data_IF_350977441934
#
_entry.id   IF_350977441934
#
_cell.length_a   1.000
_cell.length_b   1.000
_cell.length_c   1.000
_cell.angle_alpha   90.00
_cell.angle_beta   90.00
_cell.angle_gamma   90.00
#
_symmetry.space_group_name_H-M   'P 1'
#
loop_
_entity.id
_entity.type
_entity.pdbx_description
1 polymer ?
#
# COMPACT_ATOMS: atom_id res chain seq x y z
N UNK A 1 15.49 -19.40 -17.73
CA UNK A 1 16.47 -18.17 -17.26
C UNK A 1 16.13 -17.40 -15.91
N UNK A 2 16.87 -17.40 -14.87
CA UNK A 2 16.93 -16.82 -13.95
C UNK A 2 16.39 -15.48 -14.22
N UNK A 3 15.77 -14.54 -13.17
CA UNK A 3 15.20 -13.28 -12.95
C UNK A 3 16.90 -12.09 -13.20
N UNK A 4 17.66 -12.82 -12.40
CA UNK A 4 18.63 -11.94 -12.60
C UNK A 4 19.73 -11.65 -13.84
N UNK A 5 19.71 -12.86 -14.85
CA UNK A 5 20.20 -13.40 -15.74
C UNK A 5 18.97 -12.31 -17.24
N UNK A 6 17.81 -12.59 -16.55
CA UNK A 6 17.26 -11.72 -17.95
C UNK A 6 16.73 -10.73 -17.19
N UNK A 7 17.48 -9.87 -16.22
CA UNK A 7 17.47 -8.70 -16.39
C UNK A 7 18.47 -7.74 -16.67
N UNK A 8 19.59 -8.71 -16.47
CA UNK A 8 20.98 -8.31 -17.07
C UNK A 8 20.88 -8.54 -18.74
N UNK A 9 20.13 -9.44 -19.24
CA UNK A 9 20.05 -9.47 -20.73
C UNK A 9 19.29 -7.88 -21.40
N UNK A 10 18.25 -7.64 -20.51
CA UNK A 10 17.63 -6.84 -21.05
C UNK A 10 18.34 -5.30 -20.66
N UNK A 11 18.91 -5.06 -19.08
CA UNK A 11 19.93 -4.09 -19.47
C UNK A 11 20.78 -4.00 -20.50
N UNK A 12 21.89 -4.99 -20.45
CA UNK A 12 22.63 -5.11 -21.99
C UNK A 12 22.11 -4.18 -22.84
N UNK A 13 20.86 -4.67 -23.50
CA UNK A 13 20.18 -4.72 -24.99
C UNK A 13 19.58 -2.79 -24.82
N UNK A 14 19.03 -2.75 -23.59
CA UNK A 14 18.54 -1.44 -23.11
C UNK A 14 19.62 -0.42 -22.86
N UNK A 15 21.26 -0.52 -22.86
CA UNK A 15 22.12 0.69 -22.59
C UNK A 15 21.98 0.88 -20.94
N UNK A 16 21.21 0.05 -20.30
CA UNK A 16 21.24 -0.02 -18.83
C UNK A 16 22.21 -0.62 -18.02
N UNK A 17 22.49 -0.85 -16.50
CA UNK A 17 23.39 -1.33 -15.73
C UNK A 17 22.34 -2.42 -15.17
N UNK A 18 22.67 -3.63 -14.51
CA UNK A 18 22.03 -4.48 -14.00
C UNK A 18 22.47 -4.26 -12.43
N UNK A 19 21.50 -4.22 -11.51
CA UNK A 19 22.23 -4.31 -10.34
C UNK A 19 22.04 -5.23 -9.36
N UNK A 20 22.59 -6.87 -9.63
CA UNK A 20 22.19 -7.90 -8.75
C UNK A 20 21.59 -7.31 -7.18
N UNK A 21 20.11 -8.11 -6.22
CA UNK A 21 19.86 -7.73 -5.32
C UNK A 21 19.51 -6.42 -4.82
N UNK A 22 19.69 -5.59 -5.47
CA UNK A 22 18.78 -3.76 -5.30
C UNK A 22 17.75 -3.89 -6.62
N UNK A 23 17.02 -3.00 -5.47
CA UNK A 23 15.84 -2.68 -6.83
C UNK A 23 14.37 -2.31 -5.77
N UNK A 24 13.59 -1.41 -6.75
CA UNK A 24 12.35 -0.87 -5.47
C UNK A 24 11.59 -1.70 -5.41
N UNK A 25 11.28 -2.86 -6.39
CA UNK A 25 10.35 -4.22 -6.41
C UNK A 25 10.55 -5.29 -5.83
N UNK A 26 11.54 -5.92 -6.32
CA UNK A 26 12.06 -7.15 -5.67
C UNK A 26 14.00 -7.05 -5.62
N UNK A 27 13.48 -7.33 -3.79
CA UNK A 27 15.25 -7.09 -3.61
C UNK A 27 16.22 -8.23 -4.26
N UNK A 28 15.37 -9.52 -4.46
CA UNK A 28 16.15 -11.19 -4.68
C UNK A 28 16.19 -10.99 -6.62
N UNK A 29 15.43 -10.44 -7.03
CA UNK A 29 15.57 -10.10 -8.67
C UNK A 29 16.80 -9.22 -9.12
N UNK A 30 17.10 -8.13 -8.20
CA UNK A 30 17.55 -6.80 -8.21
C UNK A 30 17.06 -6.15 -9.61
N UNK A 31 17.56 -5.20 -10.12
CA UNK A 31 17.09 -4.24 -11.37
C UNK A 31 18.25 -3.86 -12.34
N UNK A 32 17.59 -3.30 -13.28
CA UNK A 32 18.38 -2.74 -14.33
C UNK A 32 18.18 -1.32 -14.13
N UNK A 33 19.48 -0.49 -14.15
CA UNK A 33 18.84 1.03 -14.18
C UNK A 33 19.85 1.75 -14.66
N UNK A 34 19.64 2.77 -15.59
CA UNK A 34 20.68 3.44 -15.95
C UNK A 34 19.66 5.13 -16.26
N UNK A 35 20.92 5.81 -17.13
CA UNK A 35 20.46 6.88 -17.61
C UNK A 35 20.63 7.40 -19.04
N UNK A 36 19.85 7.89 -19.52
CA UNK A 36 20.07 8.27 -20.96
C UNK A 36 19.29 9.11 -21.82
N UNK A 37 19.88 9.97 -22.13
CA UNK A 37 19.31 11.47 -22.40
C UNK A 37 19.31 12.28 -20.91
N UNK A 38 19.52 12.01 -20.42
CA UNK A 38 19.14 12.47 -18.87
C UNK A 38 17.65 11.99 -18.09
N UNK A 39 17.18 11.15 -18.73
CA UNK A 39 16.32 10.46 -18.36
C UNK A 39 16.55 9.19 -17.38
N UNK A 40 16.03 8.96 -16.10
CA UNK A 40 16.60 8.16 -15.15
C UNK A 40 15.64 6.76 -15.77
N UNK A 41 15.49 5.13 -16.40
CA UNK A 41 15.20 4.11 -16.29
C UNK A 41 15.78 3.05 -15.23
N UNK A 42 14.27 2.32 -14.72
CA UNK A 42 14.57 1.32 -13.98
C UNK A 42 13.63 0.32 -14.39
N UNK A 43 14.33 -0.95 -14.47
CA UNK A 43 13.14 -2.03 -15.16
C UNK A 43 13.89 -2.49 -13.87
N UNK A 44 12.06 -3.77 -13.63
CA UNK A 44 12.79 -4.68 -12.21
C UNK A 44 11.62 -5.35 -12.01
N UNK A 45 11.48 -6.70 -11.32
CA UNK A 45 9.97 -7.43 -11.30
C UNK A 45 9.66 -6.94 -9.91
N UNK A 46 7.94 -6.96 -10.24
CA UNK A 46 7.12 -6.84 -9.25
C UNK A 46 6.38 -8.33 -8.72
N UNK A 47 6.28 -8.58 -7.88
CA UNK A 47 5.45 -10.17 -7.51
C UNK A 47 4.47 -9.47 -6.85
N UNK A 48 2.73 -9.76 -7.32
CA UNK A 48 1.72 -9.66 -6.32
C UNK A 48 0.87 -10.60 -6.75
N UNK A 49 0.96 -11.76 -5.51
CA UNK A 49 -0.13 -12.46 -5.57
C UNK A 49 0.65 -14.16 -7.05
N UNK A 50 0.04 -14.38 -7.25
CA UNK A 50 0.50 -15.40 -8.61
C UNK A 50 1.17 -14.45 -9.62
N UNK A 51 0.58 -13.30 -10.23
CA UNK A 51 1.00 -12.72 -11.17
C UNK A 51 2.33 -11.86 -11.21
N UNK A 52 3.16 -12.48 -11.62
CA UNK A 52 4.27 -11.88 -11.82
C UNK A 52 4.15 -10.03 -13.09
N UNK A 53 4.88 -9.11 -12.56
CA UNK A 53 4.69 -7.97 -13.44
C UNK A 53 6.56 -7.74 -13.49
N UNK A 54 6.60 -7.20 -14.98
CA UNK A 54 7.37 -6.53 -15.19
C UNK A 54 7.21 -4.92 -15.19
N UNK A 55 7.84 -4.20 -14.41
CA UNK A 55 8.04 -2.92 -14.00
C UNK A 55 8.86 -2.02 -15.02
N UNK A 56 8.39 -1.10 -15.57
CA UNK A 56 9.84 -0.42 -16.20
C UNK A 56 8.95 1.23 -15.53
N UNK A 57 10.44 1.74 -14.66
CA UNK A 57 9.99 3.31 -13.94
C UNK A 57 10.84 4.50 -15.46
N UNK A 58 10.12 5.06 -15.57
CA UNK A 58 10.87 6.51 -16.36
C UNK A 58 10.64 7.72 -15.46
N UNK A 59 11.74 8.29 -14.88
CA UNK A 59 12.19 9.23 -14.29
C UNK A 59 12.74 10.25 -15.27
N UNK A 60 11.78 11.49 -14.79
CA UNK A 60 12.53 13.47 -15.24
C UNK A 60 12.26 14.00 -14.20
N UNK A 61 12.32 15.45 -14.96
CA UNK A 61 12.53 16.50 -13.51
C UNK A 61 11.47 17.06 -13.53
N UNK A 62 10.72 17.23 -14.03
CA UNK A 62 9.16 17.71 -14.15
C UNK A 62 8.22 17.41 -15.17
N UNK A 63 7.03 16.80 -15.17
CA UNK A 63 5.39 16.63 -15.78
C UNK A 63 5.02 17.95 -15.84
N UNK A 64 4.70 18.78 -17.13
CA UNK A 64 4.08 19.97 -16.85
C UNK A 64 2.30 19.64 -16.98
N UNK A 65 1.72 18.74 -17.42
CA UNK A 65 0.62 18.08 -17.32
C UNK A 65 0.57 16.57 -17.66
N UNK A 66 -0.06 15.99 -15.91
CA UNK A 66 -0.44 14.36 -16.56
C UNK A 66 -0.96 13.85 -17.78
N UNK A 67 -2.21 14.68 -18.08
CA UNK A 67 -3.00 14.00 -19.17
C UNK A 67 -2.14 14.36 -20.73
N UNK A 68 -1.17 14.84 -20.73
CA UNK A 68 -0.42 15.05 -21.68
C UNK A 68 0.57 13.91 -22.01
N UNK A 69 1.23 13.48 -20.88
CA UNK A 69 1.60 11.90 -21.27
C UNK A 69 0.74 10.80 -21.42
N UNK A 70 -0.33 10.81 -20.66
CA UNK A 70 -1.57 9.90 -21.37
C UNK A 70 -1.45 9.56 -22.31
N UNK A 71 -1.88 11.15 -23.19
CA UNK A 71 -1.93 11.31 -24.58
C UNK A 71 -0.64 10.90 -25.37
N UNK A 72 0.22 11.05 -25.25
CA UNK A 72 1.29 11.00 -25.99
C UNK A 72 1.82 9.30 -25.86
N UNK A 73 1.49 8.71 -24.94
CA UNK A 73 1.29 7.07 -24.20
C UNK A 73 0.65 6.52 -25.20
N UNK A 74 -0.52 6.81 -25.54
CA UNK A 74 -2.00 6.62 -26.33
C UNK A 74 -1.41 6.83 -27.54
N UNK A 75 -0.71 8.01 -28.37
CA UNK A 75 -0.81 8.12 -29.34
C UNK A 75 0.72 7.30 -30.38
N UNK A 76 1.75 7.21 -28.69
CA UNK A 76 2.96 6.29 -29.70
C UNK A 76 2.29 4.96 -29.51
N UNK A 77 1.44 4.31 -29.43
CA UNK A 77 0.55 3.13 -30.17
C UNK A 77 1.03 2.00 -29.26
N UNK A 78 1.36 1.76 -27.93
CA UNK A 78 2.14 0.97 -27.35
C UNK A 78 1.40 0.00 -27.05
N UNK A 79 1.40 -1.26 -27.76
CA UNK A 79 0.22 -2.28 -27.88
C UNK A 79 0.64 -3.55 -26.17
N UNK A 80 1.87 -3.15 -25.71
CA UNK A 80 2.49 -4.60 -24.58
C UNK A 80 2.60 -3.25 -23.20
N UNK A 81 1.73 -4.27 -22.20
CA UNK A 81 1.78 -3.60 -21.17
C UNK A 81 0.39 -2.42 -20.74
N UNK A 82 0.74 -1.75 -19.83
CA UNK A 82 -0.23 -0.62 -19.63
C UNK A 82 0.43 0.21 -18.62
N UNK A 83 -0.33 1.61 -18.71
CA UNK A 83 0.16 2.80 -17.83
C UNK A 83 -0.18 2.43 -16.55
N UNK A 84 0.81 2.07 -15.28
CA UNK A 84 0.64 1.70 -14.05
C UNK A 84 0.38 3.10 -13.27
N UNK A 85 0.83 3.67 -13.36
CA UNK A 85 1.05 5.02 -12.58
C UNK A 85 1.88 6.59 -12.89
N UNK A 86 1.29 7.77 -13.06
CA UNK A 86 2.13 8.83 -13.25
C UNK A 86 2.21 9.49 -11.71
N UNK A 87 3.28 9.90 -11.43
CA UNK A 87 3.37 10.90 -10.33
C UNK A 87 4.30 12.25 -11.39
N UNK A 88 4.30 13.29 -10.73
CA UNK A 88 4.48 14.64 -11.21
C UNK A 88 6.71 14.37 -11.78
N UNK A 89 7.21 13.93 -11.23
CA UNK A 89 8.53 13.12 -12.14
C UNK A 89 8.92 11.61 -12.47
N UNK A 90 7.93 10.95 -12.71
CA UNK A 90 7.84 10.04 -13.07
C UNK A 90 6.90 9.02 -13.41
N UNK A 91 7.37 8.45 -14.96
CA UNK A 91 6.06 7.52 -15.17
C UNK A 91 6.31 5.50 -14.96
N UNK A 92 5.34 5.08 -14.78
CA UNK A 92 5.75 3.83 -13.98
C UNK A 92 4.66 2.97 -15.14
N UNK A 93 5.14 1.62 -15.79
CA UNK A 93 4.36 1.25 -16.84
C UNK A 93 4.61 -0.07 -16.32
N UNK A 94 2.87 -0.88 -16.75
CA UNK A 94 3.24 -2.42 -16.17
C UNK A 94 3.36 -3.47 -17.02
N UNK A 95 3.98 -5.03 -17.34
CA UNK A 95 3.52 -5.77 -17.80
C UNK A 95 3.54 -6.95 -17.25
N UNK A 96 2.15 -7.32 -16.98
CA UNK A 96 1.36 -8.41 -16.53
C UNK A 96 1.76 -9.84 -17.53
N UNK A 97 2.68 -10.66 -16.73
CA UNK A 97 2.54 -11.85 -17.82
C UNK A 97 2.18 -13.44 -16.72
N UNK A 98 2.18 -14.20 -17.67
CA UNK A 98 1.48 -15.27 -16.63
C UNK A 98 2.11 -16.76 -16.94
N UNK A 99 2.72 -16.96 -17.76
CA UNK A 99 3.41 -17.60 -17.96
C UNK A 99 5.10 -18.11 -18.39
N UNK A 100 4.86 -16.80 -19.17
CA UNK A 100 6.37 -16.72 -20.23
C UNK A 100 6.84 -15.40 -20.25
N UNK A 101 8.11 -15.18 -19.64
CA UNK A 101 8.66 -13.74 -19.57
C UNK A 101 8.84 -12.92 -21.14
N UNK A 102 8.44 -11.82 -20.97
CA UNK A 102 8.54 -10.93 -22.01
C UNK A 102 10.08 -11.27 -22.99
N UNK A 103 9.89 -11.54 -24.35
CA UNK A 103 11.41 -11.66 -25.16
C UNK A 103 12.27 -10.46 -24.52
N UNK A 104 13.80 -9.94 -24.11
CA UNK A 104 14.61 -9.41 -23.53
C UNK A 104 14.45 -7.94 -24.72
N UNK A 105 14.51 -8.09 -25.99
CA UNK A 105 14.62 -7.12 -26.99
C UNK A 105 13.37 -6.64 -27.38
N UNK A 106 11.73 -7.08 -27.03
CA UNK A 106 10.75 -6.54 -27.01
C UNK A 106 10.72 -5.43 -25.47
N UNK A 107 11.17 -5.88 -24.54
CA UNK A 107 11.82 -5.06 -23.47
C UNK A 107 12.37 -4.09 -23.69
N UNK A 108 13.73 -4.16 -24.52
CA UNK A 108 14.65 -3.01 -24.43
C UNK A 108 13.73 -1.65 -25.69
N UNK A 109 13.20 -2.57 -26.57
CA UNK A 109 12.69 -1.59 -27.71
C UNK A 109 11.29 -1.33 -26.86
N UNK A 110 10.33 -1.27 -26.05
CA UNK A 110 9.50 -0.88 -25.38
C UNK A 110 9.91 0.24 -24.38
N UNK A 111 10.99 0.09 -23.84
CA UNK A 111 11.82 1.59 -23.01
C UNK A 111 11.85 2.55 -23.88
N UNK A 112 12.31 2.13 -25.49
CA UNK A 112 13.09 3.08 -26.50
C UNK A 112 11.34 3.81 -26.33
N UNK A 113 10.31 3.17 -26.88
CA UNK A 113 9.21 3.81 -27.57
C UNK A 113 8.26 4.24 -26.35
N UNK A 114 8.61 4.30 -24.96
CA UNK A 114 8.37 4.85 -24.14
C UNK A 114 9.09 6.06 -24.01
N UNK A 115 10.49 5.55 -23.79
CA UNK A 115 11.27 7.30 -23.18
C UNK A 115 10.81 8.50 -24.64
N UNK A 116 10.98 7.90 -26.19
CA UNK A 116 10.53 8.76 -26.93
C UNK A 116 9.11 9.72 -26.51
N UNK A 117 8.57 8.37 -26.53
CA UNK A 117 6.74 8.91 -26.01
C UNK A 117 6.95 10.02 -25.15
N UNK A 118 7.66 10.34 -24.69
CA UNK A 118 7.48 11.31 -22.73
C UNK A 118 8.14 11.80 -23.02
N UNK A 119 9.45 12.36 -24.33
CA UNK A 119 10.84 13.23 -24.58
C UNK A 119 9.37 14.71 -24.53
N UNK A 120 8.74 14.58 -25.36
CA UNK A 120 7.65 15.47 -26.06
C UNK A 120 7.31 16.14 -24.70
N UNK A 121 6.88 15.65 -24.08
CA UNK A 121 5.80 16.16 -22.50
C UNK A 121 6.15 16.55 -21.60
N UNK A 122 7.63 15.88 -21.30
CA UNK A 122 8.43 16.13 -20.17
C UNK A 122 9.88 17.07 -19.97
N UNK A 123 9.87 17.60 -19.14
CA UNK A 123 11.41 18.15 -19.19
C UNK A 123 12.69 17.01 -18.56
N UNK A 124 13.98 16.41 -19.54
CA UNK A 124 14.78 15.79 -18.74
C UNK A 124 15.39 16.53 -17.26
N UNK A 125 16.43 15.47 -16.76
CA UNK A 125 16.77 16.04 -15.40
C UNK A 125 18.41 16.84 -16.20
N UNK A 126 18.63 17.70 -15.43
CA UNK A 126 19.29 18.71 -15.29
C UNK A 126 20.83 18.56 -14.75
N UNK A 127 21.21 17.80 -14.44
CA UNK A 127 22.28 16.79 -13.79
C UNK A 127 22.12 18.12 -12.16
N UNK A 128 21.03 18.13 -11.44
CA UNK A 128 21.20 18.90 -10.23
C UNK A 128 20.77 18.21 -9.55
N UNK A 129 20.39 18.35 -8.01
CA UNK A 129 20.41 17.52 -6.78
C UNK A 129 18.70 17.87 -6.75
N UNK A 130 17.72 16.59 -6.91
CA UNK A 130 16.68 16.35 -7.06
C UNK A 130 16.14 17.53 -5.54
N UNK A 131 17.05 17.52 -4.91
CA UNK A 131 16.29 17.75 -3.62
C UNK A 131 16.82 19.49 -3.00
N UNK A 132 18.05 19.72 -3.88
CA UNK A 132 18.39 21.05 -3.28
C UNK A 132 19.29 21.84 -4.17
N UNK A 133 18.88 21.24 -5.40
CA UNK A 133 19.09 22.10 -6.58
C UNK A 133 20.79 22.13 -7.08
N UNK A 134 21.31 21.69 -6.15
CA UNK A 134 22.63 21.79 -6.26
C UNK A 134 23.47 21.19 -7.48
N UNK A 135 24.78 21.80 -7.81
CA UNK A 135 25.12 21.17 -8.99
C UNK A 135 26.58 20.27 -8.38
N UNK A 136 27.16 20.44 -7.42
CA UNK A 136 28.02 19.09 -6.41
C UNK A 136 27.76 17.96 -6.90
N UNK A 137 28.83 17.60 -6.88
CA UNK A 137 28.89 15.75 -7.52
C UNK A 137 27.88 14.93 -6.99
N UNK A 138 26.81 14.85 -8.08
CA UNK A 138 25.55 13.79 -8.12
C UNK A 138 25.93 12.91 -8.31
N UNK A 139 25.66 11.72 -7.67
CA UNK A 139 25.33 10.35 -7.89
C UNK A 139 24.18 9.77 -8.07
N UNK A 140 23.78 8.59 -9.33
CA UNK A 140 22.67 8.75 -9.40
C UNK A 140 22.66 7.34 -8.10
N UNK A 141 21.51 7.99 -7.36
CA UNK A 141 21.31 6.75 -6.03
C UNK A 141 20.09 6.27 -5.86
N UNK A 142 20.06 4.85 -5.23
CA UNK A 142 18.97 4.17 -5.02
C UNK A 142 18.01 4.59 -3.50
N UNK A 143 17.40 5.74 -3.53
CA UNK A 143 16.69 5.45 -2.07
C UNK A 143 15.34 5.26 -2.05
N UNK A 144 15.51 4.15 -1.01
CA UNK A 144 14.60 2.95 -0.87
C UNK A 144 14.24 1.74 -2.43
N UNK A 145 15.39 1.76 -3.28
CA UNK A 145 15.06 1.21 -4.63
C UNK A 145 14.40 2.01 -5.63
N UNK A 146 14.21 3.50 -5.16
CA UNK A 146 13.80 4.27 -6.23
C UNK A 146 14.98 5.24 -6.72
N UNK A 147 15.43 4.97 -8.07
CA UNK A 147 16.50 5.91 -8.34
C UNK A 147 16.81 7.51 -8.51
N UNK A 148 17.34 8.41 -7.88
CA UNK A 148 17.11 9.30 -7.85
C UNK A 148 18.82 10.47 -7.69
N UNK A 149 18.90 11.28 -8.52
CA UNK A 149 20.05 12.13 -8.40
C UNK A 149 19.66 13.06 -6.76
N UNK A 150 21.08 12.86 -5.90
CA UNK A 150 20.57 13.30 -4.50
C UNK A 150 22.83 13.46 -4.28
N UNK A 151 22.54 14.54 -3.70
CA UNK A 151 24.67 15.22 -3.40
C UNK A 151 24.08 14.20 -1.92
N UNK A 152 25.30 14.00 -1.49
CA UNK A 152 26.03 14.09 -0.25
C UNK A 152 25.36 14.50 1.23
N UNK A 153 25.47 15.85 0.93
CA UNK A 153 24.53 16.61 1.94
C UNK A 153 23.08 16.21 2.07
N UNK A 154 22.42 15.95 1.15
CA UNK A 154 21.28 15.83 0.93
C UNK A 154 20.86 14.25 1.48
N UNK A 155 21.64 13.55 1.33
CA UNK A 155 21.55 11.64 1.73
C UNK A 155 21.71 11.92 3.17
N UNK A 156 22.82 12.88 3.67
CA UNK A 156 22.93 12.96 5.16
C UNK A 156 21.87 13.41 6.07
N UNK A 157 20.97 14.77 4.90
CA UNK A 157 19.90 15.58 6.06
C UNK A 157 18.69 14.38 6.31
N UNK A 158 18.23 13.68 4.78
CA UNK A 158 17.46 12.71 4.96
C UNK A 158 17.55 11.67 6.11
N UNK A 159 19.13 11.24 5.98
CA UNK A 159 18.81 10.39 7.46
C UNK A 159 18.88 10.73 8.59
N UNK A 160 19.44 12.09 9.12
CA UNK A 160 19.29 13.17 10.33
C UNK A 160 17.42 12.96 10.22
N UNK A 161 16.89 13.60 9.63
CA UNK A 161 15.37 13.90 9.75
C UNK A 161 14.62 12.23 9.91
N UNK A 162 15.14 11.16 9.44
CA UNK A 162 14.66 9.99 9.59
C UNK A 162 14.52 9.42 11.11
N UNK A 163 16.13 9.80 11.19
CA UNK A 163 16.46 9.38 12.43
C UNK A 163 15.99 10.13 13.56
N UNK A 164 15.58 11.38 13.24
CA UNK A 164 14.69 11.65 14.71
C UNK A 164 13.40 12.10 14.27
N UNK A 165 12.96 11.61 13.26
CA UNK A 165 11.35 11.00 13.28
C UNK A 165 11.20 9.63 14.26
N UNK A 166 12.53 9.18 14.10
CA UNK A 166 12.32 7.51 14.65
C UNK A 166 12.43 7.71 16.37
N UNK A 167 13.27 9.03 16.54
CA UNK A 167 13.58 9.14 18.36
C UNK A 167 12.22 9.45 18.81
N UNK A 168 11.42 10.90 17.59
CA UNK A 168 10.44 11.00 17.97
C UNK A 168 8.96 10.24 18.21
N UNK A 169 9.17 9.42 17.49
CA UNK A 169 7.78 8.17 16.76
C UNK A 169 8.15 7.49 18.36
N UNK A 170 9.48 6.78 18.74
CA UNK A 170 9.33 6.31 20.13
C UNK A 170 9.13 6.96 21.22
N UNK A 171 9.69 8.49 21.45
CA UNK A 171 8.79 8.82 22.61
C UNK A 171 8.24 9.30 23.09
N UNK A 172 6.94 8.89 21.75
CA UNK A 172 5.40 8.51 22.02
C UNK A 172 5.23 8.13 23.07
N UNK A 173 4.28 8.56 24.58
CA UNK A 173 4.18 7.64 25.29
C UNK A 173 2.74 7.09 25.16
N UNK A 174 2.37 5.99 24.39
CA UNK A 174 1.07 5.13 24.80
C UNK A 174 0.33 5.74 25.61
N UNK A 175 -1.19 6.44 25.22
CA UNK A 175 -2.40 6.12 25.92
C UNK A 175 -3.02 5.45 25.89
N UNK A 176 -3.12 4.32 27.56
CA UNK A 176 -4.00 3.47 26.96
C UNK A 176 -5.18 3.34 27.46
N UNK A 177 -5.65 4.16 28.53
CA UNK A 177 -6.88 4.58 28.85
C UNK A 177 -7.98 4.98 27.75
N UNK A 178 -7.00 5.67 27.19
CA UNK A 178 -7.58 6.73 26.19
C UNK A 178 -7.93 5.97 24.82
N UNK A 179 -7.10 5.30 24.19
CA UNK A 179 -7.06 3.79 23.20
C UNK A 179 -8.45 3.02 23.99
N UNK A 180 -8.46 2.44 25.14
CA UNK A 180 -10.11 1.60 25.46
C UNK A 180 -10.93 2.16 25.35
N UNK A 181 -11.30 3.62 25.87
CA UNK A 181 -12.61 4.48 25.72
C UNK A 181 -12.51 4.64 24.19
N UNK A 182 -11.89 4.98 23.43
CA UNK A 182 -12.27 5.14 22.34
C UNK A 182 -12.54 3.80 21.41
N UNK A 183 -12.00 3.22 21.66
CA UNK A 183 -12.42 1.30 21.02
C UNK A 183 -13.63 1.01 21.57
N UNK A 184 -13.82 1.18 22.69
CA UNK A 184 -14.84 0.85 23.28
C UNK A 184 -16.34 1.96 22.51
N UNK A 185 -16.10 3.11 22.61
CA UNK A 185 -16.74 3.87 21.74
C UNK A 185 -17.15 3.07 19.98
N UNK A 186 -15.96 3.19 19.15
CA UNK A 186 -16.17 2.84 18.46
C UNK A 186 -17.02 1.06 18.15
N UNK A 187 -16.24 0.48 18.97
CA UNK A 187 -17.18 -0.99 19.21
C UNK A 187 -18.52 -0.60 18.98
N UNK A 188 -19.21 0.13 19.72
CA UNK A 188 -20.56 0.22 20.56
C UNK A 188 -21.35 0.91 19.01
N UNK A 189 -20.98 2.10 19.11
CA UNK A 189 -21.02 2.84 17.62
C UNK A 189 -21.16 1.81 16.08
N UNK A 190 -19.92 1.17 15.93
CA UNK A 190 -19.97 -0.03 15.10
C UNK A 190 -20.78 -1.05 14.68
N UNK A 191 -21.35 -1.83 16.12
CA UNK A 191 -22.33 -2.76 16.53
C UNK A 191 -23.47 -2.14 16.36
N UNK A 192 -23.70 -0.72 17.14
CA UNK A 192 -25.49 -0.53 16.95
C UNK A 192 -25.86 -0.13 15.16
N UNK A 193 -24.66 0.29 14.90
CA UNK A 193 -24.70 0.91 13.25
C UNK A 193 -24.83 -0.43 11.94
N UNK A 194 -24.16 -1.23 12.29
CA UNK A 194 -24.07 -3.02 11.91
C UNK A 194 -25.25 -3.78 12.34
N UNK A 195 -26.16 -3.26 13.18
CA UNK A 195 -27.05 -3.85 13.35
C UNK A 195 -28.57 -3.67 12.71
N UNK A 196 -28.52 -2.21 13.11
CA UNK A 196 -29.64 -1.21 12.46
C UNK A 196 -29.53 -1.34 10.64
N UNK A 197 -28.45 -1.52 9.91
CA UNK A 197 -28.14 -1.52 8.44
C UNK A 197 -28.43 -2.98 8.34
N UNK A 198 -28.29 -3.93 9.02
CA UNK A 198 -28.61 -5.60 8.38
C UNK A 198 -30.04 -5.42 8.47
N UNK A 199 -30.75 -5.54 9.60
CA UNK A 199 -32.27 -5.04 9.83
C UNK A 199 -32.75 -4.62 9.17
N UNK A 200 -32.31 -3.01 8.30
CA UNK A 200 -33.28 -2.25 7.05
C UNK A 200 -32.90 -3.02 6.33
N UNK A 201 -32.33 -3.74 5.59
CA UNK A 201 -31.70 -4.57 4.54
C UNK A 201 -32.31 -6.22 4.03
N UNK A 202 -32.90 -6.40 6.14
CA UNK A 202 -33.11 -8.17 6.25
C UNK A 202 -32.46 -8.93 5.44
N UNK A 203 -30.59 -8.52 5.50
CA UNK A 203 -29.27 -8.95 5.19
C UNK A 203 -28.62 -8.62 5.93
N UNK A 204 -27.33 -9.65 6.55
CA UNK A 204 -26.05 -9.80 6.81
C UNK A 204 -25.40 -9.79 6.10
N UNK A 205 -24.10 -8.52 5.36
CA UNK A 205 -24.34 -8.67 4.37
C UNK A 205 -21.99 -9.03 5.06
N UNK A 206 -21.57 -9.76 5.09
CA UNK A 206 -20.25 -10.19 5.56
C UNK A 206 -19.34 -9.23 5.44
N UNK A 207 -19.51 -8.13 4.46
CA UNK A 207 -18.22 -7.30 4.01
C UNK A 207 -18.43 -5.97 5.44
N UNK A 208 -19.60 -5.88 6.11
CA UNK A 208 -19.84 -4.47 6.40
C UNK A 208 -18.95 -4.98 7.77
N UNK A 209 -18.64 -5.91 8.27
CA UNK A 209 -18.07 -6.46 9.56
C UNK A 209 -16.51 -6.27 9.23
N UNK A 210 -16.10 -6.41 8.00
CA UNK A 210 -14.49 -5.51 7.98
C UNK A 210 -14.18 -4.38 8.37
N UNK A 211 -15.46 -3.42 7.88
CA UNK A 211 -15.77 -1.71 8.29
C UNK A 211 -15.65 -1.87 9.71
N UNK A 212 -16.64 -2.53 10.44
CA UNK A 212 -16.48 -2.69 11.89
C UNK A 212 -15.20 -3.06 12.63
N UNK A 213 -14.08 -4.13 11.85
CA UNK A 213 -12.80 -4.39 12.64
C UNK A 213 -12.04 -3.04 12.29
N UNK A 214 -12.21 -2.68 11.05
CA UNK A 214 -11.14 -0.97 10.64
C UNK A 214 -11.51 -0.11 11.79
N UNK A 215 -12.60 0.14 12.41
CA UNK A 215 -13.64 1.55 12.80
C UNK A 215 -13.00 1.15 14.21
N UNK A 216 -12.60 -0.10 14.81
CA UNK A 216 -12.35 -0.32 16.34
C UNK A 216 -10.83 0.07 16.30
N UNK A 217 -10.29 -0.29 15.16
CA UNK A 217 -8.97 -0.57 15.21
C UNK A 217 -8.12 0.78 15.00
N UNK A 218 -8.81 1.86 14.62
CA UNK A 218 -9.05 3.01 14.35
C UNK A 218 -9.43 3.86 15.71
N UNK A 219 -10.02 3.53 16.58
CA UNK A 219 -10.52 4.34 17.27
C UNK A 219 -9.38 4.02 18.14
N UNK A 220 -9.06 2.32 18.98
CA UNK A 220 -7.56 2.31 19.75
C UNK A 220 -6.73 2.67 19.37
N UNK A 221 -6.14 3.13 18.03
CA UNK A 221 -4.99 3.44 17.59
C UNK A 221 -4.74 5.27 17.29
N UNK A 222 -5.78 5.91 17.18
CA UNK A 222 -6.28 7.25 17.50
C UNK A 222 -6.00 7.43 19.23
N UNK A 223 -6.56 6.69 19.78
CA UNK A 223 -6.47 6.90 20.52
C UNK A 223 -4.90 6.88 22.11
N UNK A 224 -4.62 5.90 21.53
CA UNK A 224 -3.32 5.37 22.03
C UNK A 224 -2.22 6.11 21.60
N UNK A 225 -2.28 6.78 20.17
CA UNK A 225 -1.54 7.52 19.31
C UNK A 225 -0.10 6.51 18.88
N UNK A 226 -0.07 5.16 18.89
CA UNK A 226 0.66 4.10 18.22
C UNK A 226 0.35 2.57 18.18
N UNK A 227 1.00 1.91 17.01
CA UNK A 227 0.89 0.38 17.61
C UNK A 227 1.49 -0.19 18.87
N UNK A 228 0.67 -0.92 19.57
CA UNK A 228 1.21 -1.29 20.92
C UNK A 228 0.95 -3.26 21.41
N UNK A 229 1.11 -3.73 21.95
CA UNK A 229 1.05 -4.95 22.22
C UNK A 229 -0.37 -4.82 23.01
N UNK A 230 -0.59 -3.97 23.95
CA UNK A 230 -2.13 -3.60 23.96
C UNK A 230 -3.20 -3.62 22.88
N UNK A 231 -2.83 -2.62 22.03
CA UNK A 231 -3.37 -2.69 21.22
C UNK A 231 -3.58 -3.97 19.85
N UNK A 232 -2.98 -4.52 19.68
CA UNK A 232 -2.60 -5.59 19.27
C UNK A 232 -3.62 -6.85 19.45
N UNK A 233 -3.81 -6.79 21.07
CA UNK A 233 -4.67 -7.50 21.77
C UNK A 233 -6.22 -7.06 21.66
N UNK A 234 -5.99 -6.12 22.66
CA UNK A 234 -7.84 -5.71 22.41
C UNK A 234 -8.23 -5.28 21.39
N UNK A 235 -7.93 -4.41 20.34
CA UNK A 235 -8.45 -4.75 18.54
C UNK A 235 -9.76 -5.41 18.76
N UNK A 236 -8.63 -7.24 18.24
CA UNK A 236 -9.81 -8.46 18.10
C UNK A 236 -10.97 -8.69 19.02
N UNK A 237 -10.67 -8.48 20.29
CA UNK A 237 -11.76 -8.59 21.59
C UNK A 237 -12.70 -7.51 21.01
N UNK A 238 -12.70 -6.04 21.42
CA UNK A 238 -13.34 -5.42 20.96
C UNK A 238 -14.28 -5.40 19.42
N UNK A 239 -13.48 -6.04 18.69
CA UNK A 239 -14.37 -6.22 17.12
C UNK A 239 -14.99 -7.42 17.25
N UNK A 240 -14.81 -8.79 18.00
CA UNK A 240 -15.60 -9.59 18.15
C UNK A 240 -16.50 -8.95 18.82
N UNK A 241 -16.68 -8.20 20.11
CA UNK A 241 -17.96 -8.08 20.92
C UNK A 241 -18.77 -6.96 20.36
N UNK A 242 -18.03 -5.92 19.26
CA UNK A 242 -18.80 -5.24 18.33
C UNK A 242 -19.91 -6.20 17.25
N UNK A 243 -19.32 -6.89 16.60
CA UNK A 243 -20.12 -7.78 15.36
C UNK A 243 -20.99 -8.54 16.76
N UNK A 244 -20.88 -9.01 17.54
CA UNK A 244 -21.55 -9.69 18.59
C UNK A 244 -23.20 -9.12 18.70
N UNK A 245 -22.13 -8.17 19.15
CA UNK A 245 -23.71 -7.07 19.98
C UNK A 245 -24.04 -6.66 18.50
N UNK A 246 -23.88 -6.29 17.77
CA UNK A 246 -24.62 -5.83 16.11
C UNK A 246 -25.79 -6.76 15.62
N UNK A 247 -25.00 -8.23 15.92
CA UNK A 247 -26.26 -8.85 15.24
C UNK A 247 -27.15 -9.06 16.12
N UNK A 248 -26.71 -9.41 17.74
CA UNK A 248 -27.54 -9.23 19.06
C UNK A 248 -28.92 -8.24 18.76
N UNK A 249 -28.62 -6.84 18.40
CA UNK A 249 -29.56 -5.61 17.70
C UNK A 249 -30.73 -6.16 16.59
N UNK A 250 -29.77 -6.84 15.23
CA UNK A 250 -30.65 -7.05 14.16
C UNK A 250 -31.35 -8.35 14.81
N UNK A 251 -30.94 -9.25 15.22
CA UNK A 251 -31.95 -10.54 15.74
C UNK A 251 -33.31 -9.93 16.53
N UNK A 252 -32.72 -8.98 17.52
CA UNK A 252 -33.77 -8.46 18.38
C UNK A 252 -34.85 -7.76 17.45
N UNK A 253 -34.13 -6.74 16.83
CA UNK A 253 -35.27 -6.10 15.93
C UNK A 253 -36.49 -6.81 15.27
N UNK A 254 -35.25 -7.80 14.75
CA UNK A 254 -36.59 -9.01 13.76
C UNK A 254 -37.46 -9.83 14.48
N UNK A 255 -37.01 -10.26 15.59
CA UNK A 255 -38.42 -10.44 16.92
C UNK A 255 -39.21 -9.94 17.09
N UNK A 256 -38.97 -8.93 17.59
CA UNK A 256 -39.55 -8.01 17.85
C UNK A 256 -40.92 -7.62 16.65
N UNK A 257 -40.21 -7.64 15.43
CA UNK A 257 -41.02 -7.41 14.25
C UNK A 257 -42.04 -8.27 14.19
N UNK A 258 -41.47 -9.68 13.82
CA UNK A 258 -42.18 -10.40 13.52
C UNK A 258 -43.17 -10.93 14.65
N UNK A 259 -42.53 -10.91 16.07
CA UNK A 259 -43.86 -11.26 17.48
C UNK A 259 -44.58 -10.01 17.72
N UNK A 260 -44.29 -8.89 16.93
CA UNK A 260 -45.45 -7.78 17.42
C UNK A 260 -45.06 -7.37 18.80
N UNK A 261 -43.58 -8.09 19.40
CA UNK A 261 -43.35 -7.40 20.88
C UNK A 261 -42.68 -6.05 21.12
N UNK A 262 -42.95 -5.13 22.09
CA UNK A 262 -41.93 -4.05 22.76
C UNK A 262 -41.22 -3.91 22.60
N UNK A 263 -39.62 -3.48 22.54
CA UNK A 263 -38.63 -3.54 23.21
C UNK A 263 -38.53 -4.03 24.50
N UNK A 264 -37.45 -4.71 25.35
CA UNK A 264 -37.28 -4.77 26.57
C UNK A 264 -35.78 -6.06 26.82
N UNK A 265 -34.99 -5.15 27.94
CA UNK A 265 -33.89 -5.45 28.07
C UNK A 265 -33.92 -7.29 28.29
N UNK A 266 -35.25 -7.39 28.71
CA UNK A 266 -34.77 -8.69 29.23
C UNK A 266 -35.21 -10.02 27.55
N UNK A 267 -35.55 -9.75 26.56
CA UNK A 267 -35.74 -9.79 25.50
C UNK A 267 -34.32 -9.63 24.76
N UNK A 268 -33.20 -8.70 24.52
CA UNK A 268 -31.65 -8.89 24.57
C UNK A 268 -31.14 -9.69 25.40
N UNK A 269 -31.44 -9.14 26.58
CA UNK A 269 -30.46 -10.67 26.98
C UNK A 269 -30.91 -12.10 26.39
N UNK A 270 -31.76 -12.69 26.16
CA UNK A 270 -32.51 -13.91 25.71
C UNK A 270 -31.40 -13.66 24.86
N UNK A 271 -31.38 -13.04 23.71
CA UNK A 271 -31.24 -13.07 22.52
C UNK A 271 -29.32 -13.05 22.70
N UNK A 272 -29.16 -12.73 23.46
CA UNK A 272 -27.54 -12.16 24.00
C UNK A 272 -26.81 -13.95 24.63
N UNK A 273 -27.68 -14.38 25.62
CA UNK A 273 -27.47 -15.77 26.01
C UNK A 273 -27.67 -16.62 25.14
N UNK A 274 -28.80 -16.88 23.80
CA UNK A 274 -28.19 -18.07 22.68
C UNK A 274 -27.78 -17.12 21.41
N UNK A 275 -27.00 -16.40 21.37
CA UNK A 275 -26.54 -15.79 20.50
C UNK A 275 -25.20 -16.76 19.83
N UNK A 276 -24.67 -17.15 20.31
CA UNK A 276 -23.65 -18.63 20.10
C UNK A 276 -24.23 -19.43 19.27
N UNK A 277 -25.51 -19.99 19.95
CA UNK A 277 -25.93 -21.25 19.20
C UNK A 277 -26.77 -20.63 17.81
N UNK A 278 -27.16 -19.30 18.01
CA UNK A 278 -27.87 -19.10 16.25
C UNK A 278 -26.81 -18.43 15.44
N UNK A 279 -25.67 -18.13 16.10
CA UNK A 279 -24.34 -17.79 15.01
C UNK A 279 -23.75 -19.09 14.84
N UNK A 280 -23.44 -19.88 15.90
CA UNK A 280 -22.94 -21.19 15.01
C UNK A 280 -23.70 -21.69 14.04
N UNK A 281 -24.89 -22.05 14.13
CA UNK A 281 -25.34 -22.43 12.89
C UNK A 281 -25.76 -21.67 11.57
N UNK A 282 -25.74 -20.36 11.51
CA UNK A 282 -25.74 -19.20 10.88
C UNK A 282 -24.18 -19.20 9.97
N UNK A 283 -24.30 -17.92 9.22
CA UNK A 283 -23.46 -16.75 8.76
C UNK A 283 -22.34 -16.24 9.78
N UNK A 284 -22.99 -16.49 11.04
CA UNK A 284 -22.35 -15.40 11.86
C UNK A 284 -20.71 -16.03 12.50
N UNK A 285 -20.71 -17.13 12.26
CA UNK A 285 -18.94 -17.17 12.12
C UNK A 285 -18.47 -16.78 11.12
N UNK A 286 -18.22 -16.47 10.01
CA UNK A 286 -17.76 -15.91 9.24
C UNK A 286 -18.07 -14.34 9.08
N UNK A 287 -19.04 -13.48 9.88
CA UNK A 287 -19.05 -11.97 10.55
C UNK A 287 -17.99 -12.07 10.92
N UNK A 288 -17.94 -13.00 12.14
CA UNK A 288 -16.53 -12.49 13.23
C UNK A 288 -15.30 -12.97 12.19
N UNK A 289 -14.74 -13.63 11.03
CA UNK A 289 -13.70 -13.76 10.69
C UNK A 289 -13.29 -12.44 9.82
N UNK A 290 -14.64 -12.27 9.47
CA UNK A 290 -14.58 -11.17 8.33
C UNK A 290 -13.74 -9.49 9.19
N UNK A 291 -14.68 -9.67 10.00
CA UNK A 291 -14.31 -8.53 11.48
C UNK A 291 -13.12 -8.07 12.04
N UNK A 292 -12.44 -9.68 12.13
CA UNK A 292 -10.82 -9.57 12.57
C UNK A 292 -9.88 -9.63 10.99
N UNK A 293 -10.54 -10.16 9.94
CA UNK A 293 -9.78 -9.42 8.83
C UNK A 293 -9.52 -8.37 8.38
N UNK A 294 -10.78 -7.02 8.71
CA UNK A 294 -10.62 -5.64 8.62
C UNK A 294 -9.97 -5.15 9.78
N UNK A 295 -9.95 -5.76 11.11
CA UNK A 295 -8.89 -5.64 12.13
C UNK A 295 -7.61 -5.50 12.05
N UNK A 296 -7.23 -6.42 11.70
CA UNK A 296 -5.96 -7.01 11.08
C UNK A 296 -5.38 -6.04 9.64
N UNK A 297 -6.06 -5.87 8.65
CA UNK A 297 -5.85 -5.05 7.46
C UNK A 297 -5.30 -3.85 8.25
N UNK A 298 -6.35 -2.82 9.08
CA UNK A 298 -5.79 -1.70 9.88
C UNK A 298 -5.26 -1.72 10.85
N UNK A 299 -4.87 -3.10 11.66
CA UNK A 299 -3.47 -3.25 12.27
C UNK A 299 -2.15 -3.19 11.30
N UNK A 300 -1.94 -3.91 10.07
CA UNK A 300 -1.12 -4.20 8.90
C UNK A 300 -0.91 -3.13 8.51
N UNK A 301 -1.61 -1.93 8.34
CA UNK A 301 -1.51 -0.78 7.51
C UNK A 301 -0.84 0.88 8.39
N UNK A 302 -1.12 0.06 9.71
CA UNK A 302 -0.92 1.25 11.07
C UNK A 302 0.39 0.63 11.44
N UNK A 303 1.42 -0.06 11.23
CA UNK A 303 2.71 -0.49 11.56
C UNK A 303 3.28 0.22 11.53
N UNK A 304 4.34 0.23 12.56
CA UNK A 304 5.75 0.84 12.52
C UNK A 304 6.05 1.38 11.14
N UNK A 305 6.11 3.25 10.93
CA UNK A 305 7.16 3.20 9.94
C UNK A 305 8.43 2.90 9.70
N UNK A 306 9.09 2.81 8.59
CA UNK A 306 10.04 2.61 8.52
C UNK A 306 11.07 3.52 8.29
N UNK A 307 11.60 4.05 9.55
CA UNK A 307 12.15 5.19 9.34
C UNK A 307 14.29 5.36 9.16
N UNK A 308 14.31 3.92 7.59
CA UNK A 308 15.23 3.68 7.32
C UNK A 308 15.35 4.02 6.10
N UNK A 309 15.98 4.88 5.57
CA UNK A 309 16.67 5.49 4.23
C UNK A 309 17.78 4.16 3.81
N UNK A 310 17.72 3.63 2.56
CA UNK A 310 18.75 2.93 2.59
C UNK A 310 19.16 3.90 1.14
N UNK A 311 19.88 4.29 1.35
CA UNK A 311 20.86 4.67 -0.05
C UNK A 311 21.91 3.74 -0.60
N UNK A 312 21.84 3.55 -1.70
CA UNK A 312 22.54 2.62 -2.86
C UNK A 312 23.23 3.50 -3.85
N UNK A 313 24.37 4.22 -3.44
CA UNK A 313 25.09 4.34 -4.64
C UNK A 313 25.04 3.75 -5.56
N UNK A 314 24.34 4.22 -7.05
CA UNK A 314 25.07 3.26 -8.05
C UNK A 314 26.05 4.25 -9.17
N UNK A 315 27.22 3.18 -9.37
CA UNK A 315 28.48 3.61 -9.55
C UNK A 315 28.03 4.15 -10.79
N UNK A 316 29.24 5.75 -10.92
CA UNK A 316 28.92 6.55 -12.06
C UNK A 316 27.99 6.15 -13.42
N UNK A 317 27.83 6.93 -14.29
CA UNK A 317 27.49 6.67 -15.32
C UNK A 317 28.88 6.60 -16.39
N UNK A 318 28.92 4.97 -17.07
CA UNK A 318 30.04 5.31 -18.03
C UNK A 318 29.85 6.17 -18.78
N UNK A 319 31.01 7.32 -18.61
CA UNK A 319 30.73 8.48 -19.57
C UNK A 319 30.57 7.89 -21.03
#
# INVERSE_FOLDING_TARGET
>A
MKENEYLEQVANLAGLRHYPQQGPWNKKSGSAVGTRDNYVTAIGFSQKGRTATLVILLRFKKLEQPEQVKSALKNAAIKKGKLGAIGSNFVRWEWNYAFAKPKAEEVARLVEDLRTAIKQVTTPFDGRCEQCASTSTQSLTLLNGMPMFICATCQEKVRQELDQAAVNYEAITPNYPNGLVLGIAASALGGLAWGLVAYSLNYIFLYGAILIGYLVAAGVLKGTGKVTRFGQIIIPVLTVASVLFGDAIFYTLVVMKHQNVAFSGKLLNVILAHLWDIESKGNGVLSLLFGLVGAGYALYSARKPKFKAAFQPLGAPNA
#
